data_IF_836702929599
#
_entry.id   IF_836702929599
#
_cell.length_a   1.000
_cell.length_b   1.000
_cell.length_c   1.000
_cell.angle_alpha   90.00
_cell.angle_beta   90.00
_cell.angle_gamma   90.00
#
_symmetry.space_group_name_H-M   'P 1'
#
loop_
_entity.id
_entity.type
_entity.pdbx_description
1 polymer ?
#
# COMPACT_ATOMS: atom_id res chain seq x y z
N UNK A 1 9.09 -15.36 -6.12
CA UNK A 1 8.39 -14.30 -4.75
C UNK A 1 7.67 -13.22 -5.00
N UNK A 2 6.46 -12.56 -4.12
CA UNK A 2 5.92 -11.20 -4.18
C UNK A 2 6.73 -10.87 -3.27
N UNK A 3 6.98 -9.30 -2.85
CA UNK A 3 7.36 -8.65 -1.77
C UNK A 3 5.72 -7.86 -1.49
N UNK A 4 5.53 -7.89 0.17
CA UNK A 4 4.36 -6.93 0.03
C UNK A 4 4.82 -6.02 1.16
N UNK A 5 4.25 -4.64 1.26
CA UNK A 5 4.45 -3.65 2.45
C UNK A 5 3.64 -2.66 2.07
N UNK A 6 3.14 -2.19 3.49
CA UNK A 6 2.06 -1.75 3.83
C UNK A 6 2.24 -1.51 5.09
N UNK A 7 0.55 -0.98 5.74
CA UNK A 7 0.20 -0.85 7.10
C UNK A 7 -0.54 -2.53 7.64
N UNK A 8 -1.41 -2.03 8.84
CA UNK A 8 -2.47 -2.94 9.32
C UNK A 8 -3.16 -3.91 8.26
N UNK A 9 -4.03 -3.30 6.94
CA UNK A 9 -3.85 -4.31 6.45
C UNK A 9 -3.42 -5.13 5.16
N UNK A 10 -1.92 -4.58 5.29
CA UNK A 10 -1.23 -5.21 4.69
C UNK A 10 -0.61 -6.35 5.58
N UNK A 11 -0.79 -5.87 6.93
CA UNK A 11 -0.34 -6.57 7.77
C UNK A 11 -1.45 -8.02 8.38
N UNK A 12 -2.46 -7.93 8.23
CA UNK A 12 -3.81 -8.34 8.74
C UNK A 12 -4.27 -8.30 10.12
N UNK A 13 -4.38 -7.09 10.74
CA UNK A 13 -4.70 -6.96 11.64
C UNK A 13 -6.30 -7.42 11.97
N UNK A 14 -6.84 -7.76 13.20
CA UNK A 14 -8.22 -8.28 13.58
C UNK A 14 -8.21 -10.07 12.82
N UNK A 15 -7.03 -10.58 12.04
CA UNK A 15 -7.17 -11.61 11.36
C UNK A 15 -7.11 -12.53 12.28
N UNK A 16 -7.94 -14.03 12.41
CA UNK A 16 -7.47 -14.91 13.31
C UNK A 16 -6.20 -15.49 13.16
N UNK A 17 -5.98 -15.67 11.98
CA UNK A 17 -4.65 -16.45 11.23
C UNK A 17 -4.11 -15.57 10.19
N UNK A 18 -3.59 -14.30 10.54
CA UNK A 18 -2.76 -13.43 10.06
C UNK A 18 -1.91 -14.21 8.53
N UNK A 19 -1.56 -15.05 9.05
CA UNK A 19 -0.16 -15.77 7.98
C UNK A 19 -0.80 -16.43 6.96
N UNK A 20 -2.41 -16.61 7.01
CA UNK A 20 -3.12 -17.54 5.70
C UNK A 20 -4.05 -16.88 5.35
N UNK A 21 -5.03 -15.62 6.45
CA UNK A 21 -5.70 -15.26 5.89
C UNK A 21 -6.15 -13.66 5.66
N UNK A 22 -4.57 -12.86 5.64
CA UNK A 22 -4.68 -11.66 4.97
C UNK A 22 -3.97 -11.76 2.95
N UNK A 23 -4.38 -10.68 2.38
CA UNK A 23 -4.27 -10.72 1.60
C UNK A 23 -2.90 -11.23 0.92
N UNK A 24 -2.18 -10.87 1.45
CA UNK A 24 -0.14 -11.15 0.73
C UNK A 24 -0.33 -12.79 0.56
N UNK A 25 -1.12 -13.35 1.73
CA UNK A 25 -1.05 -14.85 1.52
C UNK A 25 -1.70 -15.44 0.60
N UNK A 26 -2.83 -14.90 0.64
CA UNK A 26 -4.16 -15.37 -0.18
C UNK A 26 -3.47 -15.25 -1.72
N UNK A 27 -3.40 -13.75 -2.23
CA UNK A 27 -2.51 -13.49 -3.35
C UNK A 27 -0.99 -14.19 -4.24
N UNK A 28 -0.61 -14.44 -2.88
CA UNK A 28 0.62 -15.61 -3.32
C UNK A 28 0.08 -16.89 -3.77
N UNK A 29 -0.90 -17.40 -2.72
CA UNK A 29 -1.11 -18.92 -3.51
C UNK A 29 -2.14 -18.80 -4.57
N UNK A 30 -2.84 -17.58 -5.01
CA UNK A 30 -3.21 -17.54 -6.28
C UNK A 30 -2.05 -17.34 -7.39
N UNK A 31 -1.27 -16.36 -7.21
CA UNK A 31 0.03 -16.47 -8.40
C UNK A 31 0.82 -17.28 -8.27
N UNK A 32 0.71 -18.76 -7.31
CA UNK A 32 1.68 -19.77 -6.89
C UNK A 32 2.87 -19.26 -6.93
N UNK A 33 3.87 -18.46 -6.32
CA UNK A 33 4.75 -17.95 -5.72
C UNK A 33 4.43 -17.69 -4.36
N UNK A 34 5.58 -17.57 -3.88
CA UNK A 34 6.04 -17.51 -1.99
C UNK A 34 6.03 -15.72 -1.92
N UNK A 35 5.68 -15.48 -0.94
CA UNK A 35 5.45 -14.00 -0.52
C UNK A 35 6.15 -13.59 0.80
N UNK A 36 6.85 -12.49 1.12
CA UNK A 36 7.74 -11.79 2.05
C UNK A 36 6.47 -10.64 2.39
N UNK A 37 5.97 -10.54 3.61
CA UNK A 37 4.86 -9.49 3.99
C UNK A 37 5.42 -8.80 4.91
N UNK A 38 5.94 -7.66 4.88
CA UNK A 38 6.33 -6.60 5.39
C UNK A 38 5.44 -5.42 5.72
N UNK A 39 3.73 -5.93 6.37
CA UNK A 39 2.97 -5.08 6.88
C UNK A 39 2.86 -5.06 8.11
N UNK A 40 2.95 -4.02 8.52
CA UNK A 40 3.02 -3.73 9.77
C UNK A 40 2.13 -2.93 10.59
N UNK A 41 1.39 -3.14 11.83
CA UNK A 41 0.19 -1.96 12.60
C UNK A 41 0.88 -1.13 12.58
N UNK A 42 -0.16 0.25 12.31
CA UNK A 42 0.19 1.48 12.10
C UNK A 42 1.39 1.90 11.58
N UNK A 43 2.11 1.41 10.57
CA UNK A 43 2.91 2.04 9.95
C UNK A 43 2.54 3.16 9.27
N UNK A 44 3.99 4.32 9.10
CA UNK A 44 3.31 5.37 7.97
C UNK A 44 4.40 5.12 6.58
N UNK A 45 3.88 6.01 5.68
CA UNK A 45 4.54 6.11 4.27
C UNK A 45 5.98 6.41 4.47
N UNK A 46 6.55 7.07 5.11
CA UNK A 46 8.03 6.87 5.33
C UNK A 46 8.43 5.55 5.90
N UNK A 47 8.39 4.87 6.47
CA UNK A 47 8.43 3.57 7.66
C UNK A 47 8.13 2.48 6.05
N UNK A 48 7.16 2.86 4.77
CA UNK A 48 6.73 1.84 4.04
C UNK A 48 7.83 1.79 3.06
N UNK A 49 8.49 3.30 2.59
CA UNK A 49 9.48 3.64 1.39
C UNK A 49 10.81 2.89 2.68
N UNK A 50 11.27 3.07 3.12
CA UNK A 50 12.62 2.58 4.05
C UNK A 50 12.47 1.34 4.43
N UNK A 51 11.12 0.36 4.54
CA UNK A 51 11.65 -0.68 4.77
C UNK A 51 11.39 -1.29 3.13
N UNK A 52 10.54 -0.94 2.55
CA UNK A 52 10.74 -1.53 1.13
C UNK A 52 12.32 -1.18 0.83
N UNK A 53 13.20 -0.42 0.75
CA UNK A 53 14.25 0.10 0.08
C UNK A 53 15.23 -0.61 1.09
N UNK A 54 15.14 -0.83 2.67
CA UNK A 54 15.74 -1.80 3.32
C UNK A 54 16.19 -3.24 2.83
N UNK A 55 14.99 -3.55 2.70
CA UNK A 55 14.55 -5.15 2.20
C UNK A 55 15.57 -5.22 1.25
N UNK A 56 15.28 -4.36 -0.27
CA UNK A 56 16.31 -5.13 -1.50
C UNK A 56 17.84 -4.71 -1.04
N UNK A 57 18.02 -3.41 -0.01
CA UNK A 57 19.63 -3.63 0.27
C UNK A 57 20.09 -5.11 0.65
N UNK A 58 19.48 -5.72 0.93
CA UNK A 58 19.60 -7.08 2.34
C UNK A 58 19.61 -8.62 1.56
N UNK A 59 18.50 -8.28 0.77
CA UNK A 59 18.16 -9.83 -0.40
C UNK A 59 19.27 -10.54 -1.05
N UNK A 60 18.88 -12.04 -0.94
CA UNK A 60 20.33 -12.37 -2.41
C UNK A 60 19.42 -12.68 -3.23
N UNK A 61 18.12 -12.09 -3.50
CA UNK A 61 17.11 -12.82 -4.70
C UNK A 61 15.70 -11.85 -4.75
N UNK A 62 16.05 -11.16 -5.55
CA UNK A 62 14.83 -10.29 -5.80
C UNK A 62 13.07 -10.76 -5.90
N UNK A 63 12.37 -10.28 -5.37
CA UNK A 63 10.89 -10.18 -5.63
C UNK A 63 10.99 -10.42 -7.39
N UNK A 64 9.89 -11.13 -7.70
CA UNK A 64 9.54 -10.55 -9.13
C UNK A 64 8.51 -9.63 -9.31
N UNK A 65 7.75 -9.37 -8.12
CA UNK A 65 6.77 -7.96 -7.86
C UNK A 65 6.90 -7.57 -6.68
N UNK A 66 6.92 -5.81 -6.68
CA UNK A 66 6.84 -5.35 -5.28
C UNK A 66 5.44 -4.96 -5.07
N UNK A 67 4.66 -4.99 -4.18
CA UNK A 67 3.18 -4.35 -3.91
C UNK A 67 3.26 -3.73 -3.03
N UNK A 68 2.80 -2.58 -3.10
CA UNK A 68 2.68 -1.16 -2.28
C UNK A 68 1.66 -0.56 -1.64
N UNK A 69 1.18 -0.87 -0.51
CA UNK A 69 -0.03 -0.44 -0.02
C UNK A 69 0.14 0.87 0.76
N UNK A 70 -0.11 1.94 0.33
CA UNK A 70 0.01 3.23 0.75
C UNK A 70 -0.75 3.23 2.15
N UNK A 71 -0.61 3.92 3.24
CA UNK A 71 -1.19 4.26 4.42
C UNK A 71 -2.32 5.49 4.21
N UNK A 72 -2.89 6.13 5.31
CA UNK A 72 -3.26 7.50 5.41
C UNK A 72 -2.30 8.86 4.83
N UNK A 73 -1.97 9.39 4.57
CA UNK A 73 -1.34 10.61 4.04
C UNK A 73 -1.32 11.34 5.66
N UNK A 74 -2.25 11.35 6.81
CA UNK A 74 -1.82 11.71 7.87
C UNK A 74 -1.05 10.78 8.81
N UNK A 75 -0.63 10.05 8.44
CA UNK A 75 0.33 9.17 9.46
C UNK A 75 1.64 9.31 9.73
N UNK A 76 1.95 9.41 10.66
CA UNK A 76 3.35 9.57 11.18
C UNK A 76 4.08 9.14 12.47
N UNK A 77 5.25 8.05 12.65
CA UNK A 77 4.97 7.52 13.55
C UNK A 77 5.87 7.83 13.99
N UNK A 78 7.39 8.68 14.23
CA UNK A 78 8.52 8.38 14.69
C UNK A 78 8.88 9.41 15.29
N UNK A 79 8.14 10.49 16.25
CA UNK A 79 8.87 11.67 16.68
C UNK A 79 7.30 12.32 17.50
N UNK A 80 7.30 12.31 19.01
CA UNK A 80 5.84 13.20 19.10
C UNK A 80 5.85 14.20 19.34
N UNK A 81 7.18 15.13 19.31
CA UNK A 81 7.49 16.10 19.05
C UNK A 81 6.87 17.00 17.33
N UNK A 82 7.45 15.68 16.73
CA UNK A 82 7.32 16.10 14.81
C UNK A 82 5.95 15.65 15.01
N UNK A 83 5.64 14.52 15.66
CA UNK A 83 3.38 14.54 15.48
C UNK A 83 2.48 15.37 15.34
N UNK A 84 2.97 15.91 16.87
CA UNK A 84 2.34 17.44 17.61
C UNK A 84 2.48 18.99 16.39
N UNK A 85 3.79 18.86 15.75
CA UNK A 85 3.83 20.02 14.57
C UNK A 85 3.00 19.44 13.59
N UNK A 86 3.12 18.25 13.29
CA UNK A 86 2.46 17.52 11.51
C UNK A 86 0.79 18.11 11.81
N UNK A 87 0.61 17.67 13.24
CA UNK A 87 -1.15 17.57 13.37
C UNK A 87 -1.37 19.05 13.13
N UNK A 88 -0.42 20.29 13.50
CA UNK A 88 -0.76 21.29 13.14
C UNK A 88 -0.64 21.60 11.40
N UNK A 89 0.06 21.49 11.05
CA UNK A 89 -0.03 21.35 9.76
C UNK A 89 -1.28 21.54 8.51
N UNK A 90 -1.44 22.26 7.18
CA UNK A 90 -2.55 21.95 6.14
C UNK A 90 -2.08 20.91 6.35
N UNK A 91 -3.46 20.12 6.05
CA UNK A 91 -3.71 18.71 4.57
C UNK A 91 -2.98 18.71 3.42
N UNK A 92 -2.86 20.00 3.22
CA UNK A 92 -2.89 20.45 1.23
C UNK A 92 -1.07 19.77 1.50
N UNK A 93 -0.09 20.78 2.74
CA UNK A 93 1.27 20.34 3.01
C UNK A 93 1.42 18.82 2.93
N UNK A 94 0.67 17.91 3.71
CA UNK A 94 0.26 16.34 4.08
C UNK A 94 0.60 15.91 2.68
N UNK A 95 -0.84 16.13 1.97
CA UNK A 95 -1.09 15.50 1.17
C UNK A 95 -0.04 16.08 -0.20
N UNK A 96 0.22 17.36 -0.60
CA UNK A 96 2.04 17.12 -1.14
C UNK A 96 3.10 16.04 -0.56
N UNK A 97 3.58 16.42 0.22
CA UNK A 97 4.32 15.55 1.11
C UNK A 97 4.13 13.68 0.62
N UNK A 98 2.56 13.14 0.46
CA UNK A 98 1.97 12.17 0.19
C UNK A 98 2.58 11.54 -1.14
N UNK A 99 1.91 12.74 -2.49
CA UNK A 99 2.40 12.23 -3.89
C UNK A 99 3.57 12.23 -4.00
N UNK A 100 4.78 13.36 -3.18
CA UNK A 100 6.38 13.23 -3.19
C UNK A 100 6.86 11.97 -2.72
N UNK A 101 6.30 11.35 -1.93
CA UNK A 101 6.23 9.77 -1.47
C UNK A 101 6.28 8.99 -2.19
N UNK A 102 4.91 8.76 -3.03
CA UNK A 102 4.92 7.56 -3.79
C UNK A 102 5.78 8.16 -5.08
N UNK A 103 5.70 9.35 -5.47
CA UNK A 103 6.99 9.50 -6.88
C UNK A 103 8.46 8.94 -6.62
N UNK A 104 8.89 9.37 -5.56
CA UNK A 104 10.31 9.11 -4.44
C UNK A 104 10.21 7.34 -5.16
N UNK A 105 9.01 6.53 -4.67
CA UNK A 105 9.25 5.25 -4.60
C UNK A 105 9.22 4.70 -6.55
N UNK A 106 8.13 5.42 -6.55
CA UNK A 106 7.92 4.84 -8.49
C UNK A 106 9.40 5.31 -9.10
N UNK A 107 9.70 6.09 -9.00
CA UNK A 107 10.90 6.76 -9.27
C UNK A 107 12.43 5.57 -8.98
N UNK A 108 12.26 5.40 -8.06
CA UNK A 108 12.97 3.88 -7.43
C UNK A 108 13.04 2.64 -7.59
N UNK A 109 11.69 2.14 -8.30
CA UNK A 109 11.42 0.89 -8.66
C UNK A 109 11.72 1.09 -10.59
N UNK A 110 11.43 2.24 -11.22
CA UNK A 110 11.46 2.57 -12.64
C UNK A 110 12.49 2.61 -12.96
N UNK A 111 14.08 3.08 -12.15
CA UNK A 111 15.36 3.37 -12.11
C UNK A 111 15.77 1.82 -12.38
N UNK A 112 15.18 0.98 -11.56
CA UNK A 112 15.94 -0.78 -11.86
C UNK A 112 14.85 -1.63 -12.39
N UNK A 113 13.90 -1.15 -13.47
CA UNK A 113 13.15 -1.94 -13.85
C UNK A 113 12.37 -3.01 -13.21
N UNK A 114 12.26 -2.70 -11.58
CA UNK A 114 11.11 -3.64 -11.24
C UNK A 114 9.85 -3.43 -11.16
N UNK A 115 9.53 -4.74 -11.55
CA UNK A 115 7.57 -4.35 -11.59
C UNK A 115 7.01 -4.60 -10.54
N UNK A 116 6.18 -3.45 -9.77
CA UNK A 116 5.33 -2.67 -9.19
C UNK A 116 4.36 -2.68 -9.37
N UNK A 117 3.40 -2.86 -8.24
CA UNK A 117 1.77 -2.05 -7.85
C UNK A 117 1.77 -1.56 -6.83
N UNK A 118 1.21 -0.49 -7.14
CA UNK A 118 1.10 0.56 -5.91
C UNK A 118 -1.27 0.54 -5.69
N UNK A 119 -1.24 0.80 -4.66
CA UNK A 119 -2.69 1.38 -4.28
C UNK A 119 -2.77 1.80 -2.83
N UNK A 120 -3.78 2.62 -2.34
CA UNK A 120 -4.03 2.77 -1.07
C UNK A 120 -5.22 2.34 -0.36
N UNK A 121 -4.39 1.88 1.27
CA UNK A 121 -5.25 1.23 1.78
C UNK A 121 -6.87 2.20 2.22
N UNK A 122 -6.28 3.41 2.75
CA UNK A 122 -7.48 4.01 2.60
C UNK A 122 -7.70 5.49 2.68
N UNK A 123 -8.83 6.34 3.11
CA UNK A 123 -9.50 7.43 1.89
C UNK A 123 -8.88 8.47 1.76
N UNK A 124 -7.71 7.96 1.64
CA UNK A 124 -7.11 9.44 0.77
C UNK A 124 -7.64 9.85 -0.81
N UNK A 125 -8.13 8.96 -1.34
CA UNK A 125 -9.01 9.19 -3.05
C UNK A 125 -9.77 10.46 -2.58
N UNK A 126 -10.80 11.26 -1.78
CA UNK A 126 -11.60 11.63 -1.06
C UNK A 126 -10.67 13.27 -1.26
N UNK A 127 -9.34 13.28 -0.57
CA UNK A 127 -8.53 14.57 -0.53
C UNK A 127 -7.52 14.47 -1.86
N UNK A 128 -7.49 13.33 -2.66
CA UNK A 128 -6.65 13.27 -3.69
C UNK A 128 -7.52 14.21 -4.61
N UNK A 129 -8.69 13.99 -5.21
CA UNK A 129 -9.87 13.96 -5.75
C UNK A 129 -10.31 15.50 -5.64
N UNK A 130 -9.88 15.94 -4.58
CA UNK A 130 -10.77 17.49 -4.59
C UNK A 130 -9.50 18.28 -4.26
N UNK A 131 -8.07 17.56 -4.40
CA UNK A 131 -7.00 18.42 -4.29
C UNK A 131 -6.93 18.97 -6.07
N UNK A 132 -6.84 20.56 -5.58
CA UNK A 132 -6.27 21.27 -6.73
C UNK A 132 -4.66 21.26 -6.98
N UNK A 133 -4.09 20.60 -6.32
CA UNK A 133 -2.51 20.36 -6.59
C UNK A 133 -1.91 19.70 -7.74
N UNK A 134 -0.68 20.66 -8.16
CA UNK A 134 -0.23 19.82 -9.64
C UNK A 134 0.38 19.19 -9.58
N UNK A 135 0.95 18.45 -7.88
CA UNK A 135 1.88 17.44 -7.33
C UNK A 135 1.07 15.96 -7.90
N UNK A 136 -0.04 16.23 -7.75
CA UNK A 136 -1.33 15.11 -8.32
C UNK A 136 -0.79 14.45 -9.39
N UNK A 137 -0.29 15.41 -10.45
CA UNK A 137 0.22 14.88 -11.65
C UNK A 137 1.40 14.17 -11.74
N UNK A 138 1.96 14.52 -10.60
CA UNK A 138 3.55 13.59 -10.86
C UNK A 138 3.31 12.15 -10.17
N UNK A 139 2.31 11.47 -9.55
CA UNK A 139 1.88 9.97 -9.54
C UNK A 139 1.62 9.29 -10.75
N UNK A 140 2.92 8.50 -11.18
CA UNK A 140 2.40 7.76 -12.55
C UNK A 140 1.33 6.51 -12.59
N UNK A 141 0.13 6.40 -12.55
CA UNK A 141 -1.15 6.02 -12.85
C UNK A 141 -1.02 4.25 -13.25
N UNK A 142 -0.47 4.39 -14.25
CA UNK A 142 0.21 3.17 -14.82
C UNK A 142 -0.05 1.79 -13.60
N UNK A 143 0.70 2.15 -12.80
CA UNK A 143 1.21 1.03 -11.98
C UNK A 143 0.14 0.94 -10.37
N UNK A 144 -0.61 2.16 -10.57
CA UNK A 144 -1.49 2.17 -9.34
C UNK A 144 -2.96 2.05 -9.84
N UNK A 145 -3.43 1.18 -8.97
CA UNK A 145 -4.56 0.54 -8.69
C UNK A 145 -5.76 1.62 -8.08
N UNK A 146 -6.46 1.27 -8.63
CA UNK A 146 -7.53 2.72 -8.17
C UNK A 146 -7.07 4.03 -7.82
N UNK A 147 -6.36 4.44 -8.53
CA UNK A 147 -5.98 5.84 -8.81
C UNK A 147 -6.79 6.88 -9.49
N UNK A 148 -7.47 8.05 -9.27
CA UNK A 148 -6.82 8.99 -7.78
C UNK A 148 -8.46 8.26 -6.90
N UNK A 149 -9.19 7.70 -7.16
CA UNK A 149 -11.05 7.46 -7.14
C UNK A 149 -11.06 6.42 -5.61
N UNK A 150 -10.06 4.83 -6.24
CA UNK A 150 -10.03 4.24 -5.30
C UNK A 150 -8.93 3.69 -3.71
N UNK A 151 -9.93 3.27 -2.95
CA UNK A 151 -8.92 2.69 -2.14
C UNK A 151 -9.56 1.52 -1.48
N UNK A 152 -8.47 0.61 -0.36
CA UNK A 152 -9.11 -0.39 0.03
C UNK A 152 -10.58 -0.96 0.61
N UNK A 153 -10.58 0.34 1.45
CA UNK A 153 -11.63 0.91 2.07
C UNK A 153 -13.21 0.88 1.29
N UNK A 154 -12.30 1.65 0.08
CA UNK A 154 -14.32 1.27 -0.91
C UNK A 154 -13.78 -0.14 -1.43
N UNK A 155 -12.91 -0.83 -1.66
CA UNK A 155 -13.87 -2.33 -2.05
C UNK A 155 -14.18 -3.21 -0.93
N UNK A 156 -13.49 -3.18 0.24
CA UNK A 156 -14.35 -3.85 1.30
C UNK A 156 -15.57 -3.66 1.95
N UNK A 157 -15.52 -2.33 1.53
CA UNK A 157 -16.86 -1.62 2.16
C UNK A 157 -18.21 -2.19 2.62
N UNK A 158 -18.70 -3.54 2.11
CA UNK A 158 -19.82 -4.36 2.00
C UNK A 158 -19.27 -5.60 2.87
N UNK A 159 -18.22 -5.92 3.54
CA UNK A 159 -17.63 -6.72 4.16
C UNK A 159 -17.61 -6.87 5.76
N UNK A 160 -17.69 -7.75 6.29
CA UNK A 160 -17.40 -7.85 7.36
C UNK A 160 -15.90 -7.56 7.58
N UNK A 161 -16.06 -6.20 9.31
CA UNK A 161 -14.99 -5.72 9.65
C UNK A 161 -15.26 -5.70 11.40
N UNK A 162 -14.03 -6.20 11.63
CA UNK A 162 -13.28 -6.29 13.46
C UNK A 162 -14.03 -4.84 14.10
N UNK A 163 -13.91 -5.12 15.47
CA UNK A 163 -13.56 -3.54 15.84
C UNK A 163 -13.04 -3.06 16.47
N UNK A 164 -11.78 -2.51 15.42
CA UNK A 164 -10.74 -1.24 14.88
C UNK A 164 -11.25 -1.03 13.46
N UNK A 165 -12.21 -1.35 12.77
CA UNK A 165 -12.16 -1.64 10.74
C UNK A 165 -11.47 -2.05 10.49
N UNK A 166 -10.92 -3.08 10.44
CA UNK A 166 -10.22 -3.96 9.41
C UNK A 166 -10.71 -4.76 8.91
N UNK A 167 -10.95 -5.04 7.27
CA UNK A 167 -11.57 -6.57 6.91
C UNK A 167 -11.34 -7.63 7.59
N UNK A 168 -12.42 -8.50 7.89
CA UNK A 168 -12.52 -9.78 7.92
C UNK A 168 -11.56 -11.25 6.50
N UNK A 169 -11.53 -12.09 6.70
CA UNK A 169 -11.10 -13.01 6.05
C UNK A 169 -11.55 -12.92 4.64
N UNK A 170 -12.79 -12.76 4.60
CA UNK A 170 -13.37 -12.72 3.21
C UNK A 170 -13.25 -11.28 2.44
N UNK A 171 -13.46 -9.84 3.53
CA UNK A 171 -12.69 -8.74 2.64
C UNK A 171 -11.12 -9.10 2.09
N UNK A 172 -10.16 -9.23 2.55
CA UNK A 172 -8.78 -9.92 2.85
C UNK A 172 -8.61 -10.65 1.41
N UNK A 173 -9.83 -11.76 0.99
CA UNK A 173 -9.89 -12.50 -0.03
C UNK A 173 -10.36 -11.35 -1.27
N UNK A 174 -11.51 -10.52 -1.29
CA UNK A 174 -11.90 -9.57 -2.33
C UNK A 174 -10.38 -8.61 -2.53
N UNK A 175 -9.35 -8.04 -1.58
CA UNK A 175 -8.34 -7.72 -2.24
C UNK A 175 -7.78 -8.36 -2.96
N UNK A 176 -7.45 -9.33 -2.12
CA UNK A 176 -6.56 -10.45 -3.08
C UNK A 176 -6.84 -10.74 -4.62
N UNK A 177 -8.20 -10.52 -5.05
CA UNK A 177 -8.97 -11.24 -6.28
C UNK A 177 -8.70 -9.64 -6.85
N UNK A 178 -9.07 -8.28 -6.68
CA UNK A 178 -8.66 -7.47 -7.51
C UNK A 178 -7.72 -7.30 -8.02
N UNK A 179 -5.99 -7.44 -6.77
CA UNK A 179 -4.65 -7.18 -6.99
C UNK A 179 -4.52 -8.34 -8.05
N UNK A 180 -5.02 -9.57 -7.81
CA UNK A 180 -4.85 -10.74 -9.06
C UNK A 180 -4.97 -10.08 -10.32
N UNK A 181 -6.25 -9.77 -10.42
CA UNK A 181 -7.27 -9.39 -11.87
C UNK A 181 -5.91 -8.24 -12.54
N UNK A 182 -5.39 -7.29 -11.58
CA UNK A 182 -4.88 -6.12 -11.93
C UNK A 182 -3.63 -6.98 -12.26
N UNK A 183 -2.34 -7.88 -11.41
CA UNK A 183 -1.45 -7.89 -11.79
C UNK A 183 -1.25 -8.50 -13.16
N UNK A 184 -2.43 -9.65 -13.23
CA UNK A 184 -2.14 -10.63 -14.52
C UNK A 184 -2.43 -9.63 -16.07
N UNK A 185 -3.37 -8.33 -15.64
CA UNK A 185 -3.56 -7.39 -16.62
C UNK A 185 -2.59 -6.68 -17.04
N UNK A 186 -2.24 -5.98 -16.41
CA UNK A 186 -0.63 -4.83 -16.16
C UNK A 186 0.68 -5.51 -16.28
N UNK A 187 0.98 -6.49 -15.37
CA UNK A 187 2.28 -7.02 -15.51
C UNK A 187 2.85 -8.46 -16.45
N UNK A 188 1.92 -9.06 -17.01
CA UNK A 188 1.93 -10.04 -18.13
C UNK A 188 3.00 -11.08 -17.20
N UNK A 189 2.72 -11.41 -16.27
CA UNK A 189 3.49 -12.49 -15.32
C UNK A 189 2.98 -13.57 -15.82
N UNK A 190 3.53 -14.28 -16.02
CA UNK A 190 3.06 -16.09 -17.11
C UNK A 190 3.56 -16.96 -15.89
#
# INVERSE_FOLDING_TARGET
MIFTNGDSFTYGDELDKPYSEAWPYILSQMLNLDVVNFGENGKDNAGIIQTTKEYHSRVARLPKIWIIQWSTFRRFNDNPPIDVILKKLDKQYLLVLYFIHVRDLQDWFEERDFPYIMFNGFDNEKYIRDSDSEFKSLVDDKYFIGWPDEAVVNWVYEYEHGPRGHPRAEGHRRIAEILYENIRSKLRIS
#
